data_IF_587318128235
#
_entry.id   IF_587318128235
#
_cell.length_a   1.000
_cell.length_b   1.000
_cell.length_c   1.000
_cell.angle_alpha   90.00
_cell.angle_beta   90.00
_cell.angle_gamma   90.00
#
_symmetry.space_group_name_H-M   'P 1'
#
loop_
_entity.id
_entity.type
_entity.pdbx_description
1 polymer ?
#
# COMPACT_ATOMS: atom_id res chain seq x y z
N UNK A 1 -17.07 -12.22 -3.79
CA UNK A 1 -17.05 -11.13 -2.69
C UNK A 1 -18.20 -10.63 -2.63
N UNK A 2 -18.06 -10.16 -1.29
CA UNK A 2 -19.23 -9.56 -0.16
C UNK A 2 -18.63 -7.66 -0.57
N UNK A 3 -20.10 -7.14 -1.49
CA UNK A 3 -19.73 -5.93 -1.65
C UNK A 3 -20.06 -5.34 -0.24
N UNK A 4 -20.88 -5.25 0.59
CA UNK A 4 -20.87 -4.51 1.76
C UNK A 4 -19.25 -4.63 2.69
N UNK A 5 -19.09 -5.83 2.65
CA UNK A 5 -17.25 -6.13 3.48
C UNK A 5 -16.22 -5.29 2.46
N UNK A 6 -16.71 -5.06 1.13
CA UNK A 6 -15.89 -4.34 0.46
C UNK A 6 -16.00 -3.12 0.82
N UNK A 7 -17.34 -2.58 0.24
CA UNK A 7 -17.21 -1.04 0.71
C UNK A 7 -17.19 -0.48 2.27
N UNK A 8 -17.48 -1.35 3.09
CA UNK A 8 -16.47 -0.81 4.75
C UNK A 8 -14.99 -0.68 5.01
N UNK A 9 -14.45 -2.21 4.38
CA UNK A 9 -13.12 -1.59 3.98
C UNK A 9 -12.23 -0.86 3.68
N UNK A 10 -13.00 -0.49 2.42
CA UNK A 10 -12.14 0.74 1.12
C UNK A 10 -12.54 2.23 2.45
N UNK A 11 -14.13 1.73 3.23
CA UNK A 11 -14.10 3.35 4.11
C UNK A 11 -12.92 3.33 4.91
N UNK A 12 -12.93 2.07 5.79
CA UNK A 12 -12.09 2.32 7.12
C UNK A 12 -10.62 2.23 6.86
N UNK A 13 -9.82 1.82 5.47
CA UNK A 13 -8.70 1.88 4.68
C UNK A 13 -8.53 3.56 4.51
N UNK A 14 -9.55 4.23 3.95
CA UNK A 14 -9.30 5.74 3.95
C UNK A 14 -9.59 6.46 4.55
N UNK A 15 -10.25 5.75 5.80
CA UNK A 15 -10.14 7.14 6.98
C UNK A 15 -8.66 7.21 7.86
N UNK A 16 -8.43 5.32 7.85
CA UNK A 16 -7.26 5.39 8.59
C UNK A 16 -6.09 6.27 8.24
N UNK A 17 -5.83 6.02 6.23
CA UNK A 17 -4.94 6.61 5.30
C UNK A 17 -5.01 8.09 5.72
N UNK A 18 -6.09 8.65 5.93
CA UNK A 18 -6.21 9.86 6.15
C UNK A 18 -5.59 10.60 7.59
N UNK A 19 -6.09 9.40 8.64
CA UNK A 19 -5.47 10.17 10.30
C UNK A 19 -4.04 9.45 10.11
N UNK A 20 -3.34 8.75 9.21
CA UNK A 20 -1.96 8.70 9.48
C UNK A 20 -1.33 10.00 8.40
N UNK A 21 -1.80 10.19 7.46
CA UNK A 21 -1.12 11.72 6.84
C UNK A 21 -1.64 12.62 7.36
N UNK A 22 -2.58 13.13 8.31
CA UNK A 22 -2.98 14.17 9.53
C UNK A 22 -1.75 13.72 10.61
N UNK A 23 -1.58 12.96 10.93
CA UNK A 23 -0.65 12.40 12.12
C UNK A 23 1.00 13.06 11.49
N UNK A 24 1.33 12.57 10.50
CA UNK A 24 2.79 12.63 9.65
C UNK A 24 2.35 14.35 9.46
N UNK A 25 2.13 15.32 9.42
CA UNK A 25 1.63 16.87 9.21
C UNK A 25 1.79 17.23 10.16
N UNK A 26 1.34 17.19 11.30
CA UNK A 26 1.21 17.29 12.80
C UNK A 26 2.74 17.20 13.12
N UNK A 27 3.43 16.35 13.12
CA UNK A 27 4.62 15.60 13.52
C UNK A 27 5.85 16.38 12.80
N UNK A 28 5.58 16.82 11.42
CA UNK A 28 6.39 17.66 11.10
C UNK A 28 6.51 18.93 10.90
N UNK A 29 5.27 19.52 11.60
CA UNK A 29 5.03 20.94 11.79
C UNK A 29 5.37 21.29 13.17
N UNK A 30 5.34 20.01 14.43
CA UNK A 30 5.73 19.91 15.93
C UNK A 30 7.38 19.58 15.40
N UNK A 31 8.22 20.40 15.43
CA UNK A 31 9.97 20.24 15.20
C UNK A 31 10.59 19.43 16.35
N UNK A 32 9.89 18.80 17.53
CA UNK A 32 10.00 18.00 18.83
C UNK A 32 9.50 16.76 18.22
N UNK A 33 9.79 15.49 17.45
CA UNK A 33 9.21 14.45 17.71
C UNK A 33 9.63 13.73 18.51
N UNK A 34 9.11 12.94 19.25
CA UNK A 34 9.29 11.64 20.19
C UNK A 34 9.62 11.01 19.57
N UNK A 35 11.23 9.59 19.07
CA UNK A 35 11.39 8.95 18.32
C UNK A 35 10.90 8.03 18.20
N UNK A 36 10.09 7.69 19.42
CA UNK A 36 9.53 6.01 19.15
C UNK A 36 7.87 6.69 18.45
N UNK A 37 7.57 8.04 18.62
CA UNK A 37 6.33 8.22 17.54
C UNK A 37 6.18 7.84 16.44
N UNK A 38 7.65 8.94 15.63
CA UNK A 38 8.01 8.42 14.49
C UNK A 38 7.92 7.04 14.04
N UNK A 39 8.57 6.28 14.73
CA UNK A 39 8.76 4.72 14.24
C UNK A 39 7.31 4.37 13.99
N UNK A 40 6.78 4.14 15.47
CA UNK A 40 5.55 3.96 15.51
C UNK A 40 4.64 4.44 14.25
N UNK A 41 4.80 5.45 13.20
CA UNK A 41 4.27 5.80 12.80
C UNK A 41 4.44 5.20 11.24
N UNK A 42 5.71 5.25 11.03
CA UNK A 42 6.83 4.57 9.81
C UNK A 42 6.18 3.20 9.79
N UNK A 43 5.83 2.13 11.57
CA UNK A 43 5.56 0.80 10.92
C UNK A 43 3.54 1.11 10.60
N UNK A 44 2.99 2.06 11.32
CA UNK A 44 1.58 1.79 10.80
C UNK A 44 1.23 2.76 9.33
N UNK A 45 2.00 3.49 8.83
CA UNK A 45 2.08 3.32 7.35
C UNK A 45 2.19 2.14 6.76
N UNK A 46 3.58 1.57 7.25
CA UNK A 46 3.80 0.18 6.58
C UNK A 46 2.71 -0.92 6.62
N UNK A 47 2.00 -0.97 7.51
CA UNK A 47 0.75 -1.47 7.44
C UNK A 47 -0.12 -1.34 6.79
N UNK A 48 -0.76 0.27 6.43
CA UNK A 48 -1.80 0.08 5.99
C UNK A 48 -1.31 0.11 4.54
N UNK A 49 -0.26 0.25 4.26
CA UNK A 49 0.40 -0.08 2.86
C UNK A 49 0.16 -1.51 2.24
N UNK A 50 0.51 -2.46 3.30
CA UNK A 50 0.10 -3.99 3.05
C UNK A 50 -1.32 -3.81 3.27
N UNK A 51 -2.19 -3.59 3.75
CA UNK A 51 -2.89 -3.44 3.90
C UNK A 51 -4.22 -2.92 2.51
N UNK A 52 -3.32 -2.53 1.99
CA UNK A 52 -3.98 -1.80 0.64
C UNK A 52 -3.62 -2.28 -0.44
N UNK A 53 -2.38 -2.94 -0.12
CA UNK A 53 -2.12 -4.08 -1.55
C UNK A 53 -2.73 -5.20 -1.53
N UNK A 54 -2.88 -5.87 -0.28
CA UNK A 54 -3.52 -6.51 -0.66
C UNK A 54 -4.91 -6.99 -0.67
N UNK A 55 -5.39 -5.72 -0.29
CA UNK A 55 -7.47 -5.48 -0.78
C UNK A 55 -6.99 -5.41 -2.40
N UNK A 56 -6.16 -4.77 -2.94
CA UNK A 56 -5.89 -4.47 -4.19
C UNK A 56 -5.34 -6.19 -4.71
N UNK A 57 -4.76 -6.93 -3.89
CA UNK A 57 -4.97 -8.38 -4.37
C UNK A 57 -6.23 -9.04 -4.42
N UNK A 58 -6.97 -8.34 -3.76
CA UNK A 58 -8.49 -9.63 -3.95
C UNK A 58 -9.23 -8.74 -4.98
N UNK A 59 -9.13 -7.67 -5.24
CA UNK A 59 -9.76 -6.86 -6.63
C UNK A 59 -9.11 -7.47 -7.99
N UNK A 60 -8.27 -8.37 -7.63
CA UNK A 60 -7.39 -8.74 -9.20
C UNK A 60 -6.45 -7.69 -9.61
N UNK A 61 -6.09 -6.73 -8.56
CA UNK A 61 -4.56 -6.02 -9.05
C UNK A 61 -3.69 -7.08 -9.28
N UNK A 62 -2.47 -6.97 -10.04
CA UNK A 62 -0.96 -7.72 -9.66
C UNK A 62 -0.73 -6.77 -9.01
N UNK A 63 0.31 -7.15 -7.39
CA UNK A 63 1.43 -6.63 -6.81
C UNK A 63 2.85 -6.76 -6.88
N UNK A 64 3.69 -6.33 -6.46
CA UNK A 64 4.95 -6.63 -6.35
C UNK A 64 4.83 -7.04 -4.55
N UNK A 65 5.33 -8.48 -4.70
CA UNK A 65 5.24 -9.13 -2.72
C UNK A 65 6.33 -8.01 -2.19
N UNK A 66 7.26 -7.40 -2.85
CA UNK A 66 8.39 -7.28 -1.67
C UNK A 66 7.85 -5.53 -1.51
N UNK A 67 7.34 -4.81 -2.35
CA UNK A 67 7.16 -3.74 -2.79
C UNK A 67 5.95 -3.17 -1.88
N UNK A 68 4.74 -4.05 -2.00
CA UNK A 68 3.57 -3.82 -1.73
C UNK A 68 3.25 -2.78 -2.08
N UNK A 69 3.32 -2.29 -3.55
CA UNK A 69 3.07 -1.16 -4.20
C UNK A 69 1.46 -1.01 -4.89
N UNK A 70 0.33 -0.35 -4.20
CA UNK A 70 -1.11 -0.71 -5.22
C UNK A 70 -0.76 0.12 -6.67
N UNK A 71 0.16 -0.12 -7.32
CA UNK A 71 0.25 0.84 -8.71
C UNK A 71 0.99 0.16 -9.86
N UNK A 72 0.18 -0.40 -10.94
CA UNK A 72 0.49 -0.67 -12.05
C UNK A 72 1.77 -1.05 -12.39
N UNK A 73 1.38 -2.51 -12.41
CA UNK A 73 2.63 -3.14 -13.47
C UNK A 73 3.22 -2.46 -14.67
N UNK A 74 4.29 -1.98 -15.29
CA UNK A 74 4.40 -1.10 -16.35
C UNK A 74 4.79 -2.58 -17.47
N UNK A 75 4.09 -2.64 -18.34
CA UNK A 75 4.64 -3.93 -19.02
C UNK A 75 6.15 -3.05 -19.86
N UNK A 76 7.35 -3.90 -19.44
CA UNK A 76 8.56 -3.47 -20.80
C UNK A 76 8.11 -3.46 -22.20
N UNK A 77 8.89 -3.60 -22.45
CA UNK A 77 9.00 -2.88 -24.21
C UNK A 77 8.91 -4.76 -24.56
N UNK A 78 9.07 -5.48 -23.71
CA UNK A 78 9.23 -7.53 -24.42
C UNK A 78 7.86 -7.85 -23.54
N UNK A 79 7.11 -6.88 -23.25
CA UNK A 79 5.66 -7.18 -22.26
C UNK A 79 5.46 -7.68 -20.93
N UNK A 80 6.66 -7.66 -20.44
CA UNK A 80 6.68 -8.50 -19.39
C UNK A 80 6.31 -7.08 -17.96
N UNK A 81 5.66 -7.75 -16.99
CA UNK A 81 5.18 -7.00 -16.11
C UNK A 81 6.34 -6.45 -15.09
N UNK A 82 6.58 -5.29 -14.56
CA UNK A 82 7.85 -4.72 -14.01
C UNK A 82 7.54 -4.12 -12.78
N UNK A 83 7.82 -4.16 -11.38
CA UNK A 83 7.85 -3.50 -10.48
C UNK A 83 8.00 -2.04 -10.31
N UNK A 84 7.53 -0.65 -10.69
CA UNK A 84 8.46 0.45 -10.79
C UNK A 84 8.96 0.80 -9.57
N UNK A 85 8.88 0.25 -8.13
CA UNK A 85 10.15 0.48 -7.27
C UNK A 85 10.78 -0.29 -6.72
N UNK A 86 11.07 -2.03 -7.29
CA UNK A 86 12.23 -2.28 -7.42
C UNK A 86 12.81 -3.39 -9.14
N UNK A 87 11.93 -2.86 -9.53
CA UNK A 87 12.37 -4.00 -10.79
C UNK A 87 11.86 -4.99 -11.22
N UNK A 88 11.23 -5.43 -10.07
CA UNK A 88 11.07 -7.20 -9.58
C UNK A 88 9.11 -7.51 -9.93
N UNK A 89 8.84 -7.84 -11.67
CA UNK A 89 7.56 -8.65 -11.72
C UNK A 89 7.83 -9.70 -12.94
N UNK A 90 7.49 -10.81 -12.84
CA UNK A 90 7.72 -12.06 -13.29
C UNK A 90 6.70 -12.80 -13.02
N UNK A 91 4.96 -13.19 -13.31
CA UNK A 91 4.49 -14.07 -13.39
C UNK A 91 4.32 -14.74 -14.77
N UNK A 92 4.54 -15.82 -14.41
CA UNK A 92 4.36 -17.66 -14.80
C UNK A 92 3.94 -18.25 -13.75
N UNK A 93 3.14 -19.14 -13.23
CA UNK A 93 1.48 -19.66 -13.99
C UNK A 93 0.35 -19.56 -13.47
N UNK A 94 -0.39 -19.49 -14.05
CA UNK A 94 -1.97 -19.61 -14.21
C UNK A 94 -2.18 -21.57 -14.20
N UNK A 95 -2.36 -21.91 -13.20
CA UNK A 95 -2.89 -22.89 -12.79
C UNK A 95 -4.73 -23.49 -12.80
#
# INVERSE_FOLDING_TARGET
>A
MDIDALHSSLLSITVVSEKVRAAREKLSATGDVPAGLEEFLCEVENDLRIAKATLGGELGFSLCPRCWAPELVATDLDGELNCPICGQVSYEQAA
#
